data_IF_090822556716
#
_entry.id   IF_090822556716
#
_cell.length_a   1.000
_cell.length_b   1.000
_cell.length_c   1.000
_cell.angle_alpha   90.00
_cell.angle_beta   90.00
_cell.angle_gamma   90.00
#
_symmetry.space_group_name_H-M   'P 1'
#
loop_
_entity.id
_entity.type
_entity.pdbx_description
1 polymer ?
#
# COMPACT_ATOMS: atom_id res chain seq x y z
N UNK A 1 19.27 35.47 -28.00
CA UNK A 1 19.53 34.29 -27.16
C UNK A 1 17.99 34.09 -25.92
N UNK A 2 17.53 33.20 -26.54
CA UNK A 2 16.07 33.44 -25.36
C UNK A 2 16.63 31.85 -24.73
N UNK A 3 16.53 31.97 -23.69
CA UNK A 3 16.41 30.96 -22.84
C UNK A 3 15.17 30.14 -22.15
N UNK A 4 14.47 29.49 -22.83
CA UNK A 4 13.39 28.90 -22.51
C UNK A 4 14.00 27.83 -21.10
N UNK A 5 13.16 28.46 -20.08
CA UNK A 5 13.45 27.58 -18.94
C UNK A 5 11.51 26.61 -18.95
N UNK A 6 12.18 25.41 -19.94
CA UNK A 6 11.30 24.27 -19.12
C UNK A 6 10.80 24.17 -17.98
N UNK A 7 9.56 24.56 -17.68
CA UNK A 7 9.51 24.36 -16.20
C UNK A 7 9.10 22.82 -15.92
N UNK A 8 9.75 21.84 -15.44
CA UNK A 8 8.91 20.18 -15.01
C UNK A 8 8.10 20.81 -13.89
N UNK A 9 6.71 20.53 -14.56
CA UNK A 9 5.58 20.55 -13.63
C UNK A 9 6.02 19.40 -13.27
N UNK A 10 6.13 19.16 -11.92
CA UNK A 10 6.03 17.60 -11.00
C UNK A 10 4.76 17.60 -11.16
N UNK A 11 4.12 16.64 -11.66
CA UNK A 11 2.60 16.14 -11.64
C UNK A 11 2.62 15.73 -10.02
N UNK A 12 1.95 15.87 -9.18
CA UNK A 12 1.71 14.99 -8.01
C UNK A 12 0.97 14.01 -8.55
N UNK A 13 1.46 13.05 -8.64
CA UNK A 13 1.50 11.63 -8.88
C UNK A 13 0.68 11.11 -7.57
N UNK A 14 -0.73 10.95 -7.59
CA UNK A 14 -1.10 10.31 -6.49
C UNK A 14 -0.85 9.00 -6.20
N UNK A 15 0.07 8.71 -5.56
CA UNK A 15 0.62 6.96 -5.41
C UNK A 15 -0.65 6.52 -5.29
N UNK A 16 -0.92 5.39 -5.95
CA UNK A 16 -1.95 3.77 -5.66
C UNK A 16 -1.54 3.15 -4.62
N UNK A 17 -2.20 1.94 -3.55
CA UNK A 17 -2.05 1.37 -2.78
C UNK A 17 -2.84 0.01 -3.48
N UNK A 18 -1.91 -0.79 -3.34
CA UNK A 18 -2.18 -2.11 -4.69
C UNK A 18 -1.64 -3.39 -3.39
N UNK A 19 -2.07 -4.86 -4.08
CA UNK A 19 -1.39 -5.80 -3.40
C UNK A 19 -0.64 -6.59 -4.26
N UNK A 20 0.44 -7.14 -4.51
CA UNK A 20 1.27 -8.02 -4.77
C UNK A 20 1.29 -9.44 -4.39
N UNK A 21 0.54 -10.43 -4.80
CA UNK A 21 0.43 -11.80 -4.52
C UNK A 21 0.27 -12.78 -5.35
N UNK A 22 1.20 -13.76 -5.38
CA UNK A 22 0.75 -14.89 -6.01
C UNK A 22 -0.95 -15.10 -6.26
N UNK A 23 -1.22 -15.50 -7.50
CA UNK A 23 -2.55 -15.51 -7.37
C UNK A 23 -3.00 -17.48 -7.15
N UNK A 24 -1.91 -18.32 -6.95
CA UNK A 24 -2.22 -19.60 -7.02
C UNK A 24 -0.44 -19.76 -6.08
N UNK A 25 -1.14 -20.66 -5.44
CA UNK A 25 0.00 -21.61 -4.10
C UNK A 25 -0.16 -22.46 -3.78
N UNK A 26 1.18 -23.78 -3.42
CA UNK A 26 0.49 -25.10 -3.80
C UNK A 26 0.21 -24.92 -2.21
N UNK A 27 -0.63 -26.50 -1.60
CA UNK A 27 -0.94 -26.58 -0.29
C UNK A 27 -0.10 -26.23 0.84
N UNK A 28 -0.35 -26.32 1.89
CA UNK A 28 0.49 -25.87 3.25
C UNK A 28 1.59 -24.64 2.76
N UNK A 29 1.39 -23.54 1.82
CA UNK A 29 2.82 -22.92 1.68
C UNK A 29 2.24 -21.34 2.48
N UNK A 30 3.65 -20.54 2.66
CA UNK A 30 3.29 -19.55 3.26
C UNK A 30 3.17 -18.51 1.68
N UNK A 31 1.81 -17.82 2.41
CA UNK A 31 1.72 -16.95 1.47
C UNK A 31 2.79 -15.38 1.66
N UNK A 32 3.01 -15.17 0.73
CA UNK A 32 3.91 -14.14 0.48
C UNK A 32 3.35 -12.64 -0.43
N UNK A 33 3.10 -11.33 -0.02
CA UNK A 33 2.76 -10.56 -0.26
C UNK A 33 3.45 -9.09 -0.08
N UNK A 34 3.64 -8.83 -1.00
CA UNK A 34 4.02 -7.15 -1.01
C UNK A 34 2.94 -5.80 -0.99
N UNK A 35 3.39 -4.86 -0.17
CA UNK A 35 2.31 -3.75 0.12
C UNK A 35 2.93 -2.77 -1.10
N UNK A 36 2.28 -2.68 -2.02
CA UNK A 36 2.66 -1.61 -2.83
C UNK A 36 1.88 -0.28 -2.86
N UNK A 37 3.04 0.98 -2.91
CA UNK A 37 2.51 1.94 -3.05
C UNK A 37 3.24 3.30 -3.46
N UNK A 38 2.76 3.63 -4.99
CA UNK A 38 3.37 3.98 -6.00
C UNK A 38 2.84 3.96 -7.39
N UNK A 39 3.67 3.78 -8.05
CA UNK A 39 2.88 3.24 -9.84
C UNK A 39 2.79 1.71 -9.62
N UNK A 40 1.76 1.13 -10.09
CA UNK A 40 1.98 0.11 -10.85
C UNK A 40 1.96 -0.25 -12.21
N UNK A 41 3.06 -1.55 -12.36
CA UNK A 41 2.65 -2.97 -11.65
C UNK A 41 4.34 -2.60 -10.62
N UNK A 42 5.09 -1.39 -10.49
CA UNK A 42 5.95 -1.89 -9.69
C UNK A 42 5.96 -1.55 -8.19
N UNK A 43 7.31 -2.71 -7.56
CA UNK A 43 7.20 -2.26 -6.01
C UNK A 43 8.08 -2.11 -5.52
N UNK A 44 8.20 -0.74 -4.49
CA UNK A 44 9.52 0.10 -4.08
C UNK A 44 9.20 -0.08 -2.56
N UNK A 45 10.95 -0.11 -1.75
CA UNK A 45 10.62 0.62 -0.29
C UNK A 45 9.73 2.21 -0.21
N UNK A 46 8.79 1.29 0.77
CA UNK A 46 8.27 2.82 1.07
C UNK A 46 9.02 3.70 2.34
N UNK A 47 8.68 5.20 1.82
CA UNK A 47 9.58 5.96 2.52
C UNK A 47 9.35 6.25 3.55
N UNK A 48 10.60 5.89 4.97
CA UNK A 48 9.80 5.75 6.44
C UNK A 48 9.46 6.25 6.72
N UNK A 49 9.10 7.93 6.51
CA UNK A 49 7.77 9.18 7.02
C UNK A 49 6.90 8.92 6.71
N UNK A 50 6.52 7.72 5.44
CA UNK A 50 4.71 7.50 5.37
C UNK A 50 4.69 6.01 5.92
N UNK A 51 5.34 4.85 6.53
CA UNK A 51 5.54 3.87 7.21
C UNK A 51 4.05 3.52 8.20
N UNK A 52 4.23 4.91 8.87
CA UNK A 52 3.07 5.03 9.93
C UNK A 52 1.56 5.12 9.26
N UNK A 53 1.65 4.92 7.87
CA UNK A 53 0.25 5.05 7.95
C UNK A 53 -0.32 4.08 7.16
N UNK A 54 0.78 2.90 7.45
CA UNK A 54 0.28 1.51 6.56
C UNK A 54 0.12 0.92 8.10
N UNK A 55 -0.91 0.45 8.46
CA UNK A 55 -0.91 -1.03 9.01
C UNK A 55 -0.42 -2.27 8.50
N UNK A 56 0.00 -3.27 9.48
CA UNK A 56 0.37 -4.60 8.79
C UNK A 56 -0.73 -4.86 7.81
N UNK A 57 -0.18 -5.68 6.62
CA UNK A 57 -1.45 -6.25 5.67
C UNK A 57 -2.23 -7.60 6.41
N UNK A 58 -3.58 -7.60 5.84
CA UNK A 58 -4.20 -8.64 6.38
C UNK A 58 -4.54 -9.60 5.29
N UNK A 59 -4.91 -10.93 5.76
CA UNK A 59 -5.67 -12.15 5.15
C UNK A 59 -7.02 -12.13 5.79
N UNK A 60 -7.88 -12.84 4.72
CA UNK A 60 -9.10 -12.99 4.94
C UNK A 60 -9.34 -14.16 4.24
N UNK A 61 -10.33 -15.48 4.95
CA UNK A 61 -10.43 -17.01 4.38
C UNK A 61 -11.87 -17.17 3.91
N UNK A 62 -12.27 -17.94 3.21
CA UNK A 62 -13.23 -17.86 2.80
C UNK A 62 -14.75 -17.82 3.68
N UNK A 63 -14.05 -18.19 4.66
CA UNK A 63 -15.37 -17.74 6.03
C UNK A 63 -15.29 -16.68 6.84
N UNK A 64 -14.15 -15.61 6.20
CA UNK A 64 -14.66 -14.48 6.68
C UNK A 64 -13.49 -14.34 7.61
N UNK A 65 -12.67 -15.07 8.40
CA UNK A 65 -11.92 -15.08 9.48
C UNK A 65 -10.39 -13.83 8.75
N UNK A 66 -10.48 -13.06 9.67
CA UNK A 66 -8.98 -12.20 9.54
C UNK A 66 -8.11 -12.98 10.06
N UNK A 67 -6.33 -12.90 9.84
CA UNK A 67 -5.49 -12.84 10.13
C UNK A 67 -4.48 -11.41 9.65
N UNK A 68 -3.65 -11.12 10.50
CA UNK A 68 -3.11 -10.49 10.11
C UNK A 68 -1.47 -10.65 9.81
N UNK A 69 -0.96 -10.30 8.66
CA UNK A 69 0.48 -10.42 8.07
C UNK A 69 1.31 -10.31 9.07
N UNK A 70 2.70 -11.18 9.06
CA UNK A 70 3.84 -10.79 9.46
C UNK A 70 4.58 -9.91 8.65
N UNK A 71 5.42 -8.72 8.69
CA UNK A 71 6.61 -7.94 7.79
C UNK A 71 7.73 -9.06 8.24
N UNK A 72 7.88 -9.61 7.01
CA UNK A 72 9.43 -10.00 6.87
C UNK A 72 10.22 -9.74 5.54
N UNK A 73 11.42 -9.31 5.72
CA UNK A 73 12.03 -8.72 4.35
C UNK A 73 12.10 -7.08 4.55
N UNK A 74 11.80 -6.23 3.25
CA UNK A 74 11.39 -5.26 3.43
C UNK A 74 10.61 -4.45 3.61
N UNK A 75 10.23 -3.21 4.38
CA UNK A 75 9.45 -2.35 5.09
C UNK A 75 7.88 -2.29 4.04
N UNK A 76 8.09 -3.46 3.06
CA UNK A 76 6.85 -3.57 1.95
C UNK A 76 6.20 -5.03 2.04
N UNK A 77 7.40 -6.00 2.88
CA UNK A 77 7.02 -7.83 2.68
C UNK A 77 6.39 -8.01 3.83
N UNK A 78 5.21 -8.83 3.82
CA UNK A 78 4.82 -9.13 4.29
C UNK A 78 4.20 -11.14 3.97
N UNK A 79 4.11 -11.65 5.21
CA UNK A 79 3.98 -13.32 4.42
C UNK A 79 2.86 -13.34 6.18
N UNK A 80 2.41 -15.07 5.63
CA UNK A 80 1.24 -15.78 6.69
C UNK A 80 2.49 -15.86 7.91
N UNK A 81 2.10 -16.10 9.23
CA UNK A 81 2.82 -16.33 10.47
C UNK A 81 2.97 -18.15 10.10
N UNK A 82 1.81 -18.94 9.70
CA UNK A 82 2.34 -20.34 9.15
C UNK A 82 1.45 -20.48 8.11
N UNK A 83 1.61 -21.63 7.29
CA UNK A 83 1.53 -22.42 6.16
C UNK A 83 -0.10 -22.31 6.26
N UNK A 84 -0.76 -21.58 4.82
CA UNK A 84 -2.19 -21.58 4.87
C UNK A 84 -2.98 -22.97 4.69
N UNK A 85 -3.93 -23.20 4.70
CA UNK A 85 -4.50 -24.68 4.44
C UNK A 85 -5.24 -24.00 3.01
N UNK A 86 -5.49 -24.91 2.65
CA UNK A 86 -6.16 -25.34 1.06
C UNK A 86 -7.75 -24.61 1.28
N UNK A 87 -7.74 -23.96 0.22
CA UNK A 87 -8.80 -22.94 0.11
C UNK A 87 -8.40 -21.49 -0.70
N UNK A 88 -9.64 -19.94 -0.48
CA UNK A 88 -9.36 -19.00 -1.20
C UNK A 88 -9.25 -17.95 -0.29
N UNK A 89 -8.50 -16.97 -0.47
CA UNK A 89 -7.96 -16.10 0.27
C UNK A 89 -7.96 -14.90 -0.39
N UNK A 90 -8.25 -13.46 0.40
CA UNK A 90 -8.32 -12.23 0.30
C UNK A 90 -7.06 -11.63 0.75
N UNK A 91 -6.05 -11.22 0.19
CA UNK A 91 -4.77 -10.32 1.06
C UNK A 91 -5.51 -9.30 0.77
N UNK A 92 -5.12 -8.10 1.88
CA UNK A 92 -5.46 -6.79 2.02
C UNK A 92 -4.68 -6.17 2.39
N UNK A 93 -4.34 -4.85 1.89
CA UNK A 93 -3.76 -3.67 2.28
C UNK A 93 -4.78 -1.95 2.79
N UNK A 94 -3.97 -1.35 3.80
CA UNK A 94 -5.34 -0.36 4.02
C UNK A 94 -3.79 0.63 4.10
N UNK A 95 -4.45 2.01 3.52
CA UNK A 95 -3.82 3.31 4.06
C UNK A 95 -4.76 4.24 4.63
N UNK A 96 -4.52 4.26 5.96
CA UNK A 96 -5.10 4.65 7.54
C UNK A 96 -5.78 6.38 6.69
N UNK A 97 -6.29 6.53 7.21
CA UNK A 97 -7.23 7.82 6.64
C UNK A 97 -5.85 8.61 7.10
N UNK A 98 -5.72 9.68 6.52
CA UNK A 98 -4.26 10.79 6.58
C UNK A 98 -4.25 12.05 5.78
N UNK A 99 -4.06 13.12 6.46
CA UNK A 99 -4.08 14.46 6.27
C UNK A 99 -3.34 14.66 5.23
N UNK A 100 -3.45 15.68 4.14
CA UNK A 100 -2.46 15.79 3.51
C UNK A 100 -2.76 17.36 3.15
N UNK A 101 -1.70 17.98 3.14
CA UNK A 101 -1.89 19.77 3.23
C UNK A 101 -0.67 20.32 1.65
N UNK A 102 -1.76 21.44 1.03
CA UNK A 102 -0.86 21.50 0.66
C UNK A 102 -0.32 23.14 0.28
N UNK A 103 0.70 23.86 0.59
CA UNK A 103 1.13 25.03 0.17
C UNK A 103 1.95 24.96 -0.65
N UNK A 104 3.28 26.49 -0.88
CA UNK A 104 3.79 27.06 -1.96
C UNK A 104 5.16 26.32 -1.74
N UNK A 105 5.41 25.54 -0.61
CA UNK A 105 6.37 24.34 0.09
C UNK A 105 6.04 22.98 -0.76
N UNK A 106 4.83 22.77 -1.18
CA UNK A 106 4.61 21.31 -1.54
C UNK A 106 3.49 20.62 -0.65
N UNK A 107 3.80 19.46 -0.71
CA UNK A 107 2.88 18.57 0.02
C UNK A 107 3.02 18.10 1.57
N UNK A 108 2.42 18.38 2.52
CA UNK A 108 2.98 17.85 3.85
C UNK A 108 1.49 16.86 4.30
N UNK A 109 2.40 15.96 4.89
CA UNK A 109 1.65 15.00 5.30
C UNK A 109 0.75 15.10 7.05
N UNK A 110 0.34 16.69 7.19
CA UNK A 110 0.06 17.31 8.00
C UNK A 110 -1.42 17.93 7.27
N UNK A 111 -2.50 18.42 9.00
CA UNK A 111 -3.52 19.23 8.25
C UNK A 111 -3.23 20.74 8.23
N UNK A 112 -4.60 21.51 8.18
CA UNK A 112 -4.19 23.21 7.96
C UNK A 112 -3.53 23.70 8.95
N UNK A 113 -3.44 22.77 10.62
CA UNK A 113 -3.04 23.67 11.87
C UNK A 113 -1.61 23.66 11.66
N UNK A 114 -1.01 22.16 11.04
CA UNK A 114 0.23 21.78 10.88
C UNK A 114 0.66 22.07 9.69
N UNK A 115 0.26 23.01 8.85
CA UNK A 115 0.21 23.51 7.44
C UNK A 115 0.07 25.09 7.17
N UNK A 116 0.41 26.37 8.34
CA UNK A 116 0.81 27.53 7.44
C UNK A 116 0.52 27.69 6.06
N UNK A 117 -0.71 28.79 5.72
CA UNK A 117 -0.81 29.52 4.28
C UNK A 117 -0.90 28.29 3.39
N UNK A 118 -1.61 26.89 4.02
CA UNK A 118 -1.82 25.91 2.99
C UNK A 118 -3.25 26.45 2.08
N UNK A 119 -3.12 25.99 0.78
CA UNK A 119 -4.12 26.90 -0.06
C UNK A 119 -4.84 25.30 -0.24
N UNK A 120 -4.77 24.09 0.10
CA UNK A 120 -5.60 22.70 0.21
C UNK A 120 -4.81 21.93 0.91
N UNK A 121 -6.38 20.94 1.52
CA UNK A 121 -5.93 20.21 2.24
C UNK A 121 -7.02 19.24 1.88
N UNK A 122 -6.15 17.64 2.10
CA UNK A 122 -7.48 16.37 2.20
C UNK A 122 -7.11 16.13 3.16
N UNK A 123 -8.46 14.98 3.47
CA UNK A 123 -7.81 13.05 3.80
C UNK A 123 -8.10 12.49 3.17
N UNK A 124 -6.85 11.61 2.90
CA UNK A 124 -6.77 10.41 1.91
C UNK A 124 -6.97 9.34 2.64
N UNK A 125 -7.66 7.96 2.20
CA UNK A 125 -7.75 7.08 2.45
C UNK A 125 -7.95 6.04 1.48
N UNK A 126 -7.11 5.06 1.08
CA UNK A 126 -6.93 3.88 0.34
C UNK A 126 -6.69 2.76 0.38
N UNK A 127 -7.30 1.92 -0.39
CA UNK A 127 -7.05 0.02 -0.15
C UNK A 127 -6.95 -0.48 -1.00
N UNK A 128 -6.08 -1.41 -1.03
CA UNK A 128 -5.60 -2.47 -2.33
C UNK A 128 -6.01 -4.15 -1.66
N UNK A 129 -6.29 -5.15 -2.73
CA UNK A 129 -6.95 -5.98 -2.66
C UNK A 129 -5.93 -7.07 -3.58
N UNK A 130 -5.90 -8.19 -3.30
CA UNK A 130 -5.58 -9.39 -4.15
C UNK A 130 -5.86 -10.80 -3.90
N UNK A 131 -6.39 -11.83 -4.76
CA UNK A 131 -6.95 -12.95 -4.19
C UNK A 131 -6.10 -13.76 -4.94
N UNK A 132 -6.16 -14.79 -3.73
CA UNK A 132 -4.76 -16.07 -4.42
C UNK A 132 -5.95 -17.31 -3.57
N UNK A 133 -5.51 -18.17 -4.50
CA UNK A 133 -6.01 -19.73 -3.98
C UNK A 133 -4.59 -20.83 -3.55
N UNK A 134 -5.00 -21.47 -2.66
CA UNK A 134 -4.28 -22.58 -1.91
C UNK A 134 -4.56 -24.40 -2.49
N UNK A 135 -3.82 -24.44 -2.90
CA UNK A 135 -4.20 -25.86 -3.16
C UNK A 135 -4.76 -26.17 -4.17
N UNK A 136 -5.21 -26.78 -5.05
CA UNK A 136 -5.58 -27.46 -6.42
C UNK A 136 -7.19 -26.25 -6.45
N UNK A 137 -6.98 -25.61 -7.79
CA UNK A 137 -8.52 -25.54 -8.09
C UNK A 137 -9.53 -26.57 -8.38
N UNK A 138 -10.89 -26.56 -7.46
CA UNK A 138 -11.96 -27.39 -7.54
C UNK A 138 -12.85 -27.19 -8.98
#
# INVERSE_FOLDING_TARGET
MIAALLGVSVMAQAHEVWVATPAQLASNSILKADLAYGDYPYVEKIPEKRLAIFPPMEIINQDGEMQTLVQKGENYQYQSEKPLKDGSYWVTATYKPTFWSQNNEGWKMENLQGTPNAFYCEQTQMFGKAFSVVGKNH
#
